data_IF_805711681521
#
_entry.id   IF_805711681521
#
_cell.length_a   1.000
_cell.length_b   1.000
_cell.length_c   1.000
_cell.angle_alpha   90.00
_cell.angle_beta   90.00
_cell.angle_gamma   90.00
#
_symmetry.space_group_name_H-M   'P 1'
#
loop_
_entity.id
_entity.type
_entity.pdbx_description
1 polymer ?
#
# COMPACT_ATOMS: atom_id res chain seq x y z
N UNK A 1 4.78 2.35 -8.22
CA UNK A 1 6.00 3.78 -7.43
C UNK A 1 6.27 2.33 -6.19
N UNK A 2 7.90 3.01 -6.32
CA UNK A 2 8.52 2.43 -5.01
C UNK A 2 8.30 2.96 -3.52
N UNK A 3 8.64 2.20 -2.77
CA UNK A 3 8.40 2.83 -1.32
C UNK A 3 9.07 3.68 -1.30
N UNK A 4 10.40 4.11 -1.61
CA UNK A 4 11.01 5.38 -1.46
C UNK A 4 10.80 6.31 -2.21
N UNK A 5 9.71 6.36 -3.25
CA UNK A 5 9.07 7.32 -3.64
C UNK A 5 8.29 7.59 -3.40
N UNK A 6 7.28 6.91 -2.70
CA UNK A 6 5.86 7.06 -2.03
C UNK A 6 6.87 7.95 -0.34
N UNK A 7 7.55 7.45 0.07
CA UNK A 7 8.23 8.16 1.03
C UNK A 7 8.76 9.85 0.91
N UNK A 8 9.41 9.60 -0.09
CA UNK A 8 9.85 10.60 -0.22
C UNK A 8 8.30 11.82 -0.58
N UNK A 9 7.17 11.82 -1.07
CA UNK A 9 6.11 12.23 -1.73
C UNK A 9 5.72 12.62 -0.22
N UNK A 10 5.52 12.45 0.35
CA UNK A 10 4.77 11.64 1.56
C UNK A 10 5.90 12.42 3.25
N UNK A 11 7.04 12.73 2.91
CA UNK A 11 7.88 13.56 3.74
C UNK A 11 8.25 12.56 4.82
N UNK A 12 8.25 11.03 4.62
CA UNK A 12 8.28 9.85 5.64
C UNK A 12 9.41 9.29 5.28
N UNK A 13 10.20 8.26 5.87
CA UNK A 13 11.33 7.13 5.80
C UNK A 13 10.28 5.61 4.75
N UNK A 14 10.98 5.22 4.25
CA UNK A 14 10.95 4.55 3.18
C UNK A 14 10.39 3.15 4.36
N UNK A 15 11.13 2.71 5.14
CA UNK A 15 10.69 1.92 6.60
C UNK A 15 9.10 2.43 6.54
N UNK A 16 8.86 3.53 7.56
CA UNK A 16 7.48 3.94 7.56
C UNK A 16 6.79 3.44 6.45
N UNK A 17 6.70 4.11 5.36
CA UNK A 17 5.50 3.15 4.11
C UNK A 17 5.72 1.37 4.25
N UNK A 18 6.82 0.77 4.90
CA UNK A 18 6.66 -0.22 4.40
C UNK A 18 5.63 -0.97 5.94
N UNK A 19 5.84 -0.19 7.06
CA UNK A 19 4.80 -0.82 8.01
C UNK A 19 3.25 -0.64 7.87
N UNK A 20 3.23 0.77 7.25
CA UNK A 20 1.72 1.30 6.95
C UNK A 20 1.13 0.30 5.67
N UNK A 21 1.89 -0.09 4.32
CA UNK A 21 1.43 -1.06 3.30
C UNK A 21 1.31 -2.78 4.25
N UNK A 22 1.87 -2.97 5.46
CA UNK A 22 2.39 -4.12 5.85
C UNK A 22 0.69 -4.36 6.96
N UNK A 23 0.09 -3.30 7.33
CA UNK A 23 -0.94 -3.27 7.90
C UNK A 23 -2.11 -2.88 7.35
N UNK A 24 -2.28 -2.19 6.00
CA UNK A 24 -3.10 -1.68 5.07
C UNK A 24 -3.19 -3.71 4.72
N UNK A 25 -1.94 -4.28 4.33
CA UNK A 25 -2.22 -5.67 3.83
C UNK A 25 -3.00 -6.72 4.66
N UNK A 26 -2.72 -6.78 5.90
CA UNK A 26 -3.65 -7.04 6.81
C UNK A 26 -4.74 -6.71 6.98
N UNK A 27 -4.89 -5.77 6.98
CA UNK A 27 -6.34 -5.22 7.41
C UNK A 27 -7.59 -5.53 6.12
N UNK A 28 -6.71 -5.83 5.33
CA UNK A 28 -7.89 -6.00 3.29
C UNK A 28 -7.69 -7.39 3.81
N UNK A 29 -6.98 -8.27 4.21
CA UNK A 29 -6.74 -9.61 4.27
C UNK A 29 -5.87 -10.44 3.04
N UNK A 30 -4.91 -9.33 2.29
CA UNK A 30 -3.87 -9.99 1.52
C UNK A 30 -2.78 -9.96 1.75
N UNK A 31 -1.70 -10.67 0.99
CA UNK A 31 -0.60 -10.95 1.44
C UNK A 31 1.01 -9.98 0.81
N UNK A 32 0.08 -9.33 -0.49
CA UNK A 32 1.25 -8.72 -1.07
C UNK A 32 0.46 -7.17 -2.28
N UNK A 33 1.09 -6.54 -2.29
CA UNK A 33 0.81 -5.24 -3.52
C UNK A 33 0.55 -5.98 -4.68
N UNK A 34 0.53 -6.63 -5.14
CA UNK A 34 0.16 -7.29 -6.45
C UNK A 34 -1.36 -7.72 -5.98
N UNK A 35 -1.90 -8.81 -5.17
CA UNK A 35 -2.96 -9.03 -4.27
C UNK A 35 -3.71 -7.74 -4.09
N UNK A 36 -3.35 -6.57 -2.74
CA UNK A 36 -3.66 -5.67 -2.70
C UNK A 36 -4.41 -4.74 -3.69
N UNK A 37 -3.79 -4.70 -4.90
CA UNK A 37 -3.82 -3.48 -6.12
C UNK A 37 -5.09 -4.58 -6.97
N UNK A 38 -5.38 -5.81 -6.31
CA UNK A 38 -6.77 -6.58 -7.88
C UNK A 38 -7.50 -6.53 -6.18
N UNK A 39 -7.38 -6.51 -4.94
CA UNK A 39 -8.82 -5.98 -4.04
C UNK A 39 -8.97 -4.68 -3.86
N UNK A 40 -8.51 -4.17 -4.46
CA UNK A 40 -8.58 -2.00 -4.40
C UNK A 40 -9.50 -2.15 -5.92
N UNK A 41 -9.33 -2.84 -7.03
CA UNK A 41 -10.14 -2.79 -8.03
C UNK A 41 -11.43 -3.19 -7.87
N UNK A 42 -11.43 -4.43 -7.11
CA UNK A 42 -13.29 -5.12 -6.36
C UNK A 42 -14.02 -4.08 -5.91
N UNK A 43 -12.98 -3.89 -4.63
CA UNK A 43 -13.76 -3.35 -3.51
C UNK A 43 -13.66 -1.82 -2.98
N UNK A 44 -13.01 -0.76 -4.41
CA UNK A 44 -12.69 1.10 -3.81
C UNK A 44 -13.53 1.07 -5.42
N UNK A 45 -14.36 1.88 -5.60
CA UNK A 45 -15.05 3.15 -6.79
C UNK A 45 -14.24 3.80 -7.18
N UNK A 46 -14.29 3.91 -8.31
CA UNK A 46 -13.09 4.12 -9.67
C UNK A 46 -12.89 5.90 -9.28
N UNK A 47 -11.94 6.37 -8.56
CA UNK A 47 -11.75 7.38 -8.11
C UNK A 47 -11.08 8.29 -9.38
#
# INVERSE_FOLDING_TARGET
MANKQIGRALGIAERTVKVHLGNVFRRIGVGDRTSAALWAREHLPDV
#
